data_IF_851306963450
#
_entry.id   IF_851306963450
#
_cell.length_a   1.000
_cell.length_b   1.000
_cell.length_c   1.000
_cell.angle_alpha   90.00
_cell.angle_beta   90.00
_cell.angle_gamma   90.00
#
_symmetry.space_group_name_H-M   'P 1'
#
loop_
_entity.id
_entity.type
_entity.pdbx_description
1 polymer ?
#
# COMPACT_ATOMS: atom_id res chain seq x y z
N UNK A 1 -43.30 18.51 -17.36
CA UNK A 1 -43.20 17.25 -16.76
C UNK A 1 -42.02 17.63 -16.16
N UNK A 2 -42.43 17.08 -14.56
CA UNK A 2 -41.39 17.85 -13.47
C UNK A 2 -40.52 16.55 -13.54
N UNK A 3 -39.41 17.04 -13.27
CA UNK A 3 -37.71 16.28 -12.50
C UNK A 3 -38.44 15.93 -11.21
N UNK A 4 -38.76 14.14 -10.88
CA UNK A 4 -38.77 14.02 -9.74
C UNK A 4 -37.50 13.77 -8.98
N UNK A 5 -37.27 14.71 -8.21
CA UNK A 5 -35.89 14.48 -7.22
C UNK A 5 -36.19 13.71 -6.27
N UNK A 6 -35.93 12.44 -5.94
CA UNK A 6 -36.49 11.50 -5.33
C UNK A 6 -35.35 11.85 -4.21
N UNK A 7 -35.97 12.73 -2.55
CA UNK A 7 -35.78 13.00 -1.33
C UNK A 7 -34.85 11.71 -0.61
N UNK A 8 -33.95 11.36 -0.26
CA UNK A 8 -33.67 10.26 0.25
C UNK A 8 -33.20 10.96 2.21
N UNK A 9 -34.16 10.04 2.39
CA UNK A 9 -34.70 10.32 3.86
C UNK A 9 -33.11 9.89 5.12
N UNK A 10 -33.09 10.41 5.42
CA UNK A 10 -31.98 10.07 6.35
C UNK A 10 -32.53 9.60 7.74
N UNK A 11 -32.70 8.82 8.07
CA UNK A 11 -33.64 7.98 9.64
C UNK A 11 -32.04 8.22 9.74
N UNK A 12 -31.84 9.36 11.30
CA UNK A 12 -30.88 8.89 12.38
C UNK A 12 -31.32 8.13 13.24
N UNK A 13 -30.48 7.08 14.08
CA UNK A 13 -31.37 5.88 14.89
C UNK A 13 -30.70 6.45 16.15
N UNK A 14 -32.07 6.98 16.84
CA UNK A 14 -31.98 7.47 18.36
C UNK A 14 -31.26 6.61 19.41
N UNK A 15 -30.45 7.57 20.19
CA UNK A 15 -29.88 7.23 21.39
C UNK A 15 -30.60 6.79 22.54
N UNK A 16 -30.68 5.09 22.49
CA UNK A 16 -31.06 4.11 23.57
C UNK A 16 -30.13 3.78 24.66
N UNK A 17 -30.21 4.42 25.84
CA UNK A 17 -29.83 4.09 27.32
C UNK A 17 -30.56 2.45 28.14
N UNK A 18 -29.94 1.82 28.05
CA UNK A 18 -30.31 0.96 29.03
C UNK A 18 -28.93 -0.50 29.02
N UNK A 19 -28.06 -0.28 30.04
CA UNK A 19 -27.50 -1.69 30.60
C UNK A 19 -28.04 -2.65 31.34
N UNK A 20 -27.36 -3.53 31.06
CA UNK A 20 -27.22 -4.90 31.79
C UNK A 20 -26.23 -5.48 32.26
N UNK A 21 -25.31 -5.89 33.29
CA UNK A 21 -24.04 -6.93 33.21
C UNK A 21 -24.27 -8.36 33.44
N UNK A 22 -24.08 -9.04 32.49
CA UNK A 22 -24.27 -9.99 32.68
C UNK A 22 -23.01 -11.38 32.48
N UNK A 23 -22.71 -11.36 33.49
CA UNK A 23 -21.27 -12.68 33.65
C UNK A 23 -21.93 -13.63 33.32
N UNK A 24 -21.51 -13.79 31.79
CA UNK A 24 -21.49 -15.57 31.71
C UNK A 24 -20.39 -16.09 30.32
N UNK A 25 -19.68 -16.98 31.34
CA UNK A 25 -18.46 -17.78 30.47
C UNK A 25 -18.54 -18.89 29.95
N UNK A 26 -19.05 -18.84 28.14
CA UNK A 26 -19.38 -19.54 27.10
C UNK A 26 -18.70 -19.85 26.40
N UNK A 27 -17.36 -20.50 26.11
CA UNK A 27 -16.62 -20.81 25.09
C UNK A 27 -17.61 -21.26 23.99
N UNK A 28 -17.33 -19.98 22.58
CA UNK A 28 -17.58 -19.76 21.44
C UNK A 28 -16.69 -20.24 20.76
N UNK A 29 -17.31 -21.20 20.19
CA UNK A 29 -16.15 -21.74 18.48
C UNK A 29 -16.56 -20.66 17.56
N UNK A 30 -15.51 -20.13 16.93
CA UNK A 30 -15.59 -19.31 15.58
C UNK A 30 -16.23 -18.20 15.47
N UNK A 31 -15.63 -17.44 15.28
CA UNK A 31 -15.57 -16.14 14.21
C UNK A 31 -14.91 -15.94 13.43
N UNK A 32 -14.51 -16.71 12.12
CA UNK A 32 -13.98 -16.41 11.41
C UNK A 32 -14.05 -15.24 11.01
N UNK A 33 -13.52 -13.74 11.30
CA UNK A 33 -13.97 -12.99 10.49
C UNK A 33 -13.05 -12.81 9.11
N UNK A 34 -13.60 -13.24 7.89
CA UNK A 34 -12.79 -13.14 7.02
C UNK A 34 -12.94 -11.39 6.78
N UNK A 35 -11.59 -10.83 7.30
CA UNK A 35 -11.50 -9.76 6.91
C UNK A 35 -10.56 -9.75 5.35
N UNK A 36 -11.63 -9.70 4.22
CA UNK A 36 -11.79 -9.66 3.08
C UNK A 36 -11.28 -8.09 2.29
N UNK A 37 -9.90 -7.44 3.41
CA UNK A 37 -9.15 -6.57 2.69
C UNK A 37 -8.53 -7.27 1.53
N UNK A 38 -8.54 -7.04 0.78
CA UNK A 38 -7.88 -7.43 -0.87
C UNK A 38 -6.44 -7.37 -0.38
N UNK A 39 -5.61 -7.90 0.24
CA UNK A 39 -4.24 -7.70 0.30
C UNK A 39 -3.66 -7.47 -0.87
N UNK A 40 -3.61 -6.05 -0.82
CA UNK A 40 -2.34 -5.95 -2.38
C UNK A 40 -1.56 -6.59 -2.63
N UNK A 41 -1.29 -7.20 -3.70
CA UNK A 41 -0.08 -8.09 -3.70
C UNK A 41 0.99 -7.48 -4.64
N UNK A 42 2.07 -7.37 -4.79
CA UNK A 42 3.12 -6.76 -6.13
C UNK A 42 3.28 -8.09 -7.00
N UNK A 43 2.98 -8.06 -7.65
CA UNK A 43 3.36 -8.43 -8.88
C UNK A 43 4.79 -8.21 -9.41
N UNK A 44 5.22 -8.95 -10.29
CA UNK A 44 6.69 -8.32 -10.79
C UNK A 44 6.44 -7.13 -11.92
N UNK A 45 5.32 -7.51 -12.61
CA UNK A 45 4.81 -6.08 -13.52
C UNK A 45 5.06 -4.90 -13.05
N UNK A 46 4.36 -4.91 -11.46
CA UNK A 46 4.52 -3.87 -10.81
C UNK A 46 5.34 -2.91 -10.31
N UNK A 47 6.47 -4.15 -9.34
CA UNK A 47 7.79 -3.46 -9.51
C UNK A 47 8.39 -3.32 -10.59
N UNK A 48 8.49 -3.54 -11.73
CA UNK A 48 9.08 -3.35 -12.50
C UNK A 48 8.70 -1.82 -12.95
N UNK A 49 7.26 -1.73 -13.11
CA UNK A 49 6.32 -0.06 -13.18
C UNK A 49 7.28 0.67 -12.26
N UNK A 50 7.13 0.42 -10.60
CA UNK A 50 7.19 1.04 -10.05
C UNK A 50 9.04 1.40 -10.13
N UNK A 51 9.72 0.47 -10.19
CA UNK A 51 11.17 0.99 -10.49
C UNK A 51 11.26 2.02 -11.49
N UNK A 52 10.89 1.48 -12.47
CA UNK A 52 10.82 3.04 -13.67
C UNK A 52 10.56 4.28 -13.52
N UNK A 53 9.27 3.90 -12.57
CA UNK A 53 8.53 5.64 -12.14
C UNK A 53 9.72 5.99 -11.17
N UNK A 54 10.27 5.55 -10.27
CA UNK A 54 11.12 5.81 -9.05
C UNK A 54 12.63 6.07 -9.49
N UNK A 55 13.47 5.62 -10.65
CA UNK A 55 14.38 6.28 -11.74
C UNK A 55 14.11 7.82 -12.48
N UNK A 56 13.10 7.51 -12.88
CA UNK A 56 12.19 9.30 -13.27
C UNK A 56 11.84 9.82 -12.10
N UNK A 57 11.57 9.70 -10.80
CA UNK A 57 11.48 10.65 -10.03
C UNK A 57 13.13 10.85 -9.24
N UNK A 58 13.88 10.28 -9.28
CA UNK A 58 15.26 10.42 -9.23
C UNK A 58 16.15 11.32 -10.34
N UNK A 59 15.78 11.33 -11.44
CA UNK A 59 16.58 11.80 -12.84
C UNK A 59 16.03 13.14 -12.82
N UNK A 60 14.56 13.52 -12.13
CA UNK A 60 14.10 14.46 -11.40
C UNK A 60 14.75 15.53 -10.55
N UNK A 61 15.20 14.94 -9.98
CA UNK A 61 15.89 15.66 -8.56
C UNK A 61 14.31 15.78 -7.27
N UNK A 62 13.81 14.82 -6.97
CA UNK A 62 12.80 15.09 -6.55
C UNK A 62 13.51 14.03 -5.11
N UNK A 63 14.60 14.21 -4.88
CA UNK A 63 15.35 13.44 -3.69
C UNK A 63 15.48 14.42 -2.74
N UNK A 64 15.78 14.15 -1.37
CA UNK A 64 15.95 15.02 -0.07
C UNK A 64 17.38 14.29 0.28
N UNK A 65 18.11 15.29 0.95
CA UNK A 65 19.33 14.26 1.13
C UNK A 65 20.11 13.90 1.78
N UNK A 66 18.61 13.70 2.85
CA UNK A 66 18.32 11.94 3.36
C UNK A 66 18.65 10.51 2.91
N UNK A 67 18.68 10.79 1.41
CA UNK A 67 18.38 9.33 0.87
C UNK A 67 16.75 8.94 1.22
N UNK A 68 15.72 10.15 1.64
CA UNK A 68 14.55 10.09 1.48
C UNK A 68 13.62 11.05 0.42
N UNK A 69 12.71 10.77 0.34
CA UNK A 69 11.60 11.49 -0.34
C UNK A 69 10.69 12.53 0.22
N UNK A 70 10.77 13.68 -0.54
CA UNK A 70 9.61 14.59 -0.07
C UNK A 70 8.11 14.05 0.01
N UNK A 71 7.47 14.37 1.42
CA UNK A 71 5.80 14.11 1.91
C UNK A 71 5.26 14.28 0.75
N UNK A 72 5.11 14.48 -0.09
CA UNK A 72 4.18 14.95 -1.45
C UNK A 72 4.67 14.05 -2.98
N UNK A 73 5.94 13.52 -2.98
CA UNK A 73 6.57 13.08 -4.06
C UNK A 73 6.03 11.40 -4.15
N UNK A 74 5.31 10.79 -2.45
CA UNK A 74 4.50 9.79 -2.32
C UNK A 74 3.01 9.79 -3.48
N UNK A 75 2.21 10.83 -3.34
CA UNK A 75 1.35 10.96 -4.01
C UNK A 75 2.06 10.86 -6.01
N UNK A 76 2.96 11.74 -6.19
CA UNK A 76 3.11 11.57 -7.86
C UNK A 76 3.58 10.79 -8.02
N UNK A 77 4.71 9.93 -7.20
CA UNK A 77 4.93 8.44 -7.36
C UNK A 77 3.80 7.50 -8.08
N UNK A 78 2.59 7.65 -6.69
CA UNK A 78 1.28 6.60 -7.45
C UNK A 78 0.50 7.47 -8.72
N UNK A 79 0.79 8.76 -8.71
CA UNK A 79 0.01 9.45 -10.00
C UNK A 79 0.43 9.10 -11.19
N UNK A 80 2.10 8.62 -10.90
CA UNK A 80 2.97 8.13 -12.46
C UNK A 80 2.42 6.64 -12.50
N UNK A 81 2.98 5.82 -11.31
CA UNK A 81 2.43 4.35 -11.12
C UNK A 81 0.90 3.92 -11.91
N UNK A 82 0.24 5.17 -11.85
CA UNK A 82 -1.14 4.61 -12.06
C UNK A 82 -1.20 4.82 -14.16
N UNK A 83 -0.16 5.80 -14.72
CA UNK A 83 0.26 5.70 -16.01
C UNK A 83 0.33 3.99 -16.89
N UNK A 84 0.99 3.02 -15.91
CA UNK A 84 1.62 2.12 -16.02
C UNK A 84 0.50 0.78 -15.33
N UNK A 85 -0.70 1.10 -15.46
CA UNK A 85 -1.43 0.37 -14.61
C UNK A 85 -2.57 0.23 -15.12
N UNK A 86 -3.44 -0.39 -14.64
CA UNK A 86 -5.21 -0.15 -14.92
C UNK A 86 -5.56 0.23 -13.68
N UNK A 87 -7.08 0.95 -13.51
CA UNK A 87 -7.21 2.15 -12.58
C UNK A 87 -7.63 0.79 -11.34
N UNK A 88 -8.50 -0.45 -11.44
CA UNK A 88 -8.82 -0.74 -10.45
C UNK A 88 -7.81 -1.28 -9.61
N UNK A 89 -6.17 -1.78 -10.63
CA UNK A 89 -5.01 -2.08 -9.60
C UNK A 89 -4.69 -1.40 -8.94
N UNK A 90 -4.49 0.50 -9.55
CA UNK A 90 -3.65 1.24 -8.38
C UNK A 90 -4.61 1.96 -7.23
N UNK A 91 -6.18 1.62 -7.62
CA UNK A 91 -7.22 1.55 -6.66
C UNK A 91 -6.90 0.97 -5.08
N UNK A 92 -6.16 -0.14 -5.37
CA UNK A 92 -5.66 -1.02 -4.41
C UNK A 92 -4.19 -0.69 -3.58
N UNK A 93 -3.43 0.49 -4.28
CA UNK A 93 -2.17 0.44 -3.97
C UNK A 93 -2.56 1.99 -3.11
N UNK A 94 -2.44 1.58 -1.28
CA UNK A 94 -2.21 2.88 -0.62
C UNK A 94 -0.60 3.28 -0.74
N UNK A 95 -0.54 4.50 -0.58
CA UNK A 95 0.67 5.66 -0.23
C UNK A 95 1.73 4.70 1.17
N UNK A 96 0.77 3.93 1.81
CA UNK A 96 1.75 3.08 2.54
C UNK A 96 2.30 1.91 1.75
N UNK A 97 1.47 1.27 1.40
CA UNK A 97 2.39 0.29 0.51
C UNK A 97 3.03 0.86 -1.10
N UNK A 98 3.30 1.72 -1.06
CA UNK A 98 4.51 2.01 -1.97
C UNK A 98 5.63 2.46 -1.12
N UNK A 99 5.01 3.13 0.05
CA UNK A 99 6.59 3.24 0.71
C UNK A 99 7.48 2.08 1.23
N UNK A 100 6.61 1.00 2.19
CA UNK A 100 7.15 0.18 2.21
C UNK A 100 7.59 -1.08 0.96
N UNK A 101 7.53 -0.86 -0.09
CA UNK A 101 8.00 -1.35 -1.47
C UNK A 101 8.81 -0.81 -1.39
N UNK A 102 9.05 0.53 -1.59
CA UNK A 102 10.48 1.09 -1.67
C UNK A 102 11.65 0.75 -0.76
N UNK A 103 11.21 0.79 0.66
CA UNK A 103 11.94 0.04 1.52
C UNK A 103 12.30 -0.95 1.50
N UNK A 104 11.93 -2.02 1.34
CA UNK A 104 12.23 -3.63 0.93
C UNK A 104 13.12 -3.21 -0.23
N UNK A 105 12.93 -2.85 -1.56
CA UNK A 105 13.60 -2.54 -2.66
C UNK A 105 15.11 -1.99 -1.81
N UNK A 106 14.57 -0.73 -1.14
CA UNK A 106 16.64 -0.07 -0.81
C UNK A 106 17.30 -0.97 0.06
N UNK A 107 16.51 -1.89 0.68
CA UNK A 107 17.08 -2.68 1.79
C UNK A 107 18.19 -3.93 1.08
N UNK A 108 17.41 -4.62 -0.42
CA UNK A 108 17.40 -5.61 -1.41
C UNK A 108 18.71 -4.66 -2.14
N UNK A 109 19.03 -3.87 -2.67
CA UNK A 109 19.86 -3.49 -3.31
C UNK A 109 21.24 -3.29 -2.10
N UNK A 110 20.89 -2.44 -1.16
CA UNK A 110 21.83 -2.50 -0.13
C UNK A 110 22.59 -3.80 -0.01
N UNK A 111 22.06 -4.72 -0.13
CA UNK A 111 22.41 -6.30 0.87
C UNK A 111 23.40 -6.87 -0.48
N UNK A 112 22.54 -7.05 -1.75
CA UNK A 112 23.23 -7.04 -3.25
C UNK A 112 24.84 -5.66 -3.18
N UNK A 113 24.59 -4.82 -2.81
CA UNK A 113 25.77 -3.89 -3.07
C UNK A 113 26.80 -4.03 -1.96
N UNK A 114 26.59 -4.79 -0.98
CA UNK A 114 27.58 -4.90 0.27
C UNK A 114 28.08 -6.59 -0.41
N UNK A 115 27.40 -7.35 -0.23
CA UNK A 115 28.10 -8.64 -1.16
C UNK A 115 28.60 -8.32 -2.23
N UNK A 116 28.60 -7.56 -3.55
CA UNK A 116 29.55 -7.04 -4.64
C UNK A 116 30.70 -6.25 -4.22
N UNK A 117 30.66 -5.53 -2.85
CA UNK A 117 32.03 -5.04 -2.26
C UNK A 117 33.21 -5.88 -1.62
N UNK A 118 32.03 -6.89 -1.20
CA UNK A 118 33.15 -8.03 -0.02
C UNK A 118 34.28 -8.84 -1.31
N UNK A 119 35.32 -8.57 -1.11
CA UNK A 119 36.47 -9.52 -1.31
C UNK A 119 36.47 -11.29 -1.01
N UNK A 120 36.09 -12.15 -1.57
CA UNK A 120 36.18 -13.94 -1.23
C UNK A 120 34.30 -14.21 -1.57
N UNK A 121 33.40 -13.41 -2.00
CA UNK A 121 32.13 -14.12 -2.43
C UNK A 121 32.31 -13.98 -4.02
N UNK A 122 31.78 -15.38 -3.68
CA UNK A 122 32.07 -15.73 -5.29
C UNK A 122 30.55 -17.11 -5.95
N UNK A 123 30.12 -17.03 -6.88
CA UNK A 123 29.07 -17.83 -7.41
C UNK A 123 29.85 -19.05 -7.00
N UNK A 124 29.53 -20.12 -6.76
CA UNK A 124 29.20 -21.86 -7.06
C UNK A 124 29.66 -21.79 -8.61
N UNK A 125 31.52 -21.59 -9.31
CA UNK A 125 31.04 -21.88 -10.99
C UNK A 125 30.90 -23.54 -10.71
N UNK A 126 30.23 -23.68 -11.54
CA UNK A 126 29.78 -25.45 -11.41
C UNK A 126 31.04 -25.68 -12.62
#
# INVERSE_FOLDING_TARGET
MEQHEDEVEIVEPEEGVGGEKGKGKGKARGRVTVNTKTRFCWQQEDVNALILVLQEVVVSGLKVDAGSFKSGTYKLIKSKLGKHMTAERIALISGENIRNKIRALKDKYMACSEMCNRSGFGWNEQ
#
